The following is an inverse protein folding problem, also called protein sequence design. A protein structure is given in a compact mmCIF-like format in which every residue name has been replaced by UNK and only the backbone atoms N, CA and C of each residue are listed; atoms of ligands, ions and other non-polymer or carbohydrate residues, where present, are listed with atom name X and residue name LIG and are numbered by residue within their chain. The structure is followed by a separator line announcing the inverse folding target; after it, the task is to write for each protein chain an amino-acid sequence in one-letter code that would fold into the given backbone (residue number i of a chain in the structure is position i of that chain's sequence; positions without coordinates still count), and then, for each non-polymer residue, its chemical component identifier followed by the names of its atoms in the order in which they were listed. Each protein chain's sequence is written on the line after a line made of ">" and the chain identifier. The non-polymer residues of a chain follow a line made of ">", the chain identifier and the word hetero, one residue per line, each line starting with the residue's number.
data_IF_993846061917
#
_entry.id   IF_993846061917
#
_cell.length_a   1.000
_cell.length_b   1.000
_cell.length_c   1.000
_cell.angle_alpha   90.00
_cell.angle_beta   90.00
_cell.angle_gamma   90.00
#
_symmetry.space_group_name_H-M   'P 1'
#
loop_
_entity.id
_entity.type
_entity.pdbx_description
1 polymer ?
#
# COMPACT_ATOMS: atom_id res chain seq x y z
N UNK A 1 -29.07 -84.62 -47.03
CA UNK A 1 -29.25 -83.79 -47.60
C UNK A 1 -28.15 -82.81 -46.38
N UNK A 2 -27.13 -82.63 -47.00
CA UNK A 2 -26.08 -81.03 -46.90
C UNK A 2 -27.02 -79.76 -47.95
N UNK A 3 -27.21 -78.89 -47.91
CA UNK A 3 -25.53 -77.83 -47.59
C UNK A 3 -26.02 -76.71 -46.39
N UNK A 4 -24.79 -76.34 -45.50
CA UNK A 4 -24.29 -75.18 -45.23
C UNK A 4 -23.71 -73.96 -46.62
N UNK A 5 -24.71 -72.77 -45.85
CA UNK A 5 -23.75 -71.75 -46.63
C UNK A 5 -24.46 -70.40 -45.79
N UNK A 6 -23.55 -69.28 -45.42
CA UNK A 6 -24.18 -68.13 -45.21
C UNK A 6 -22.71 -67.65 -44.33
N UNK A 7 -21.73 -67.39 -44.98
CA UNK A 7 -20.74 -66.39 -45.52
C UNK A 7 -20.49 -65.06 -45.05
N UNK A 8 -20.05 -64.04 -44.55
CA UNK A 8 -19.56 -62.31 -44.41
C UNK A 8 -20.01 -61.92 -44.35
N UNK A 9 -19.81 -60.73 -43.13
CA UNK A 9 -19.65 -59.44 -43.50
C UNK A 9 -18.60 -59.37 -42.21
N UNK A 10 -17.31 -58.85 -43.17
CA UNK A 10 -16.00 -58.76 -42.24
C UNK A 10 -16.44 -57.27 -41.67
N UNK A 11 -16.23 -56.50 -40.39
CA UNK A 11 -16.43 -55.46 -40.18
C UNK A 11 -14.70 -55.08 -40.05
N UNK A 12 -14.67 -54.41 -41.01
CA UNK A 12 -13.19 -53.57 -41.08
C UNK A 12 -13.18 -52.23 -40.12
N UNK A 13 -12.25 -52.60 -39.08
CA UNK A 13 -11.45 -51.40 -38.25
C UNK A 13 -11.10 -50.32 -38.38
N UNK A 14 -11.77 -49.23 -38.70
CA UNK A 14 -11.63 -47.90 -38.91
C UNK A 14 -10.13 -47.72 -37.60
N UNK A 15 -9.22 -48.51 -37.97
CA UNK A 15 -8.00 -47.88 -37.13
C UNK A 15 -7.46 -46.75 -37.99
N UNK A 16 -8.46 -45.49 -38.42
CA UNK A 16 -7.62 -44.01 -39.01
C UNK A 16 -7.92 -42.84 -38.76
N UNK A 17 -7.95 -42.56 -37.27
CA UNK A 17 -8.45 -40.88 -37.10
C UNK A 17 -7.76 -40.74 -35.76
N UNK A 18 -7.20 -41.04 -34.66
CA UNK A 18 -6.57 -40.57 -33.92
C UNK A 18 -5.48 -40.30 -33.98
N UNK A 19 -4.53 -40.62 -34.78
CA UNK A 19 -3.35 -39.72 -35.06
C UNK A 19 -3.06 -38.47 -35.83
N UNK A 20 -4.26 -37.52 -36.13
CA UNK A 20 -4.14 -35.94 -37.09
C UNK A 20 -4.71 -35.36 -35.73
N UNK A 21 -5.22 -35.34 -34.71
CA UNK A 21 -6.14 -34.52 -34.22
C UNK A 21 -4.70 -34.14 -32.95
N UNK A 22 -3.71 -35.29 -32.63
CA UNK A 22 -3.07 -34.70 -31.82
C UNK A 22 -1.65 -34.06 -31.99
N UNK A 23 -1.42 -33.98 -33.53
CA UNK A 23 -0.40 -33.13 -34.28
C UNK A 23 -0.49 -31.76 -34.13
N UNK A 24 -1.97 -31.32 -34.29
CA UNK A 24 -2.14 -29.84 -34.27
C UNK A 24 -2.86 -28.82 -33.07
N UNK A 25 -2.60 -29.65 -32.25
CA UNK A 25 -3.26 -29.08 -30.72
C UNK A 25 -1.63 -28.65 -29.61
N UNK A 26 -0.65 -29.26 -29.87
CA UNK A 26 0.94 -29.08 -29.76
C UNK A 26 1.36 -27.82 -30.03
N UNK A 27 1.22 -26.93 -31.27
CA UNK A 27 2.04 -26.12 -31.33
C UNK A 27 1.60 -24.89 -30.73
N UNK A 28 -0.05 -24.74 -30.27
CA UNK A 28 -0.79 -23.91 -29.88
C UNK A 28 -0.87 -23.67 -28.35
N UNK A 29 -0.35 -24.73 -28.11
CA UNK A 29 -0.18 -24.85 -26.09
C UNK A 29 1.22 -24.22 -25.67
N UNK A 30 2.27 -24.45 -27.11
CA UNK A 30 3.45 -23.82 -26.79
C UNK A 30 3.81 -22.29 -27.03
N UNK A 31 2.71 -21.76 -27.44
CA UNK A 31 2.74 -20.01 -28.02
C UNK A 31 2.16 -19.36 -26.83
N UNK A 32 1.04 -20.41 -25.62
CA UNK A 32 0.48 -19.32 -24.57
C UNK A 32 1.77 -19.79 -23.91
N UNK A 33 2.63 -20.24 -23.68
CA UNK A 33 3.76 -19.78 -22.19
C UNK A 33 5.06 -18.89 -22.49
N UNK A 34 4.93 -17.84 -24.07
CA UNK A 34 6.04 -17.66 -23.71
C UNK A 34 5.52 -15.64 -23.48
N UNK A 35 4.74 -15.66 -22.70
CA UNK A 35 4.31 -14.50 -22.18
C UNK A 35 4.15 -13.95 -21.02
N UNK A 36 5.40 -14.37 -19.83
CA UNK A 36 5.54 -13.83 -18.93
C UNK A 36 6.94 -12.91 -18.72
N UNK A 37 6.65 -11.57 -19.18
CA UNK A 37 7.78 -11.00 -19.11
C UNK A 37 7.47 -10.39 -17.77
N UNK A 38 8.36 -11.12 -16.66
CA UNK A 38 8.78 -10.86 -15.09
C UNK A 38 9.12 -9.32 -15.08
N UNK A 39 8.50 -8.41 -14.43
CA UNK A 39 8.80 -7.26 -14.21
C UNK A 39 10.21 -7.15 -14.02
N UNK A 40 11.25 -5.92 -14.42
CA UNK A 40 13.05 -5.81 -14.44
C UNK A 40 13.03 -6.12 -12.77
N UNK A 41 13.94 -6.67 -12.54
CA UNK A 41 14.92 -6.40 -11.32
C UNK A 41 15.50 -5.49 -10.64
N UNK A 42 16.13 -4.90 -10.15
CA UNK A 42 17.25 -4.36 -9.86
C UNK A 42 16.51 -2.65 -10.29
N UNK A 43 15.65 -2.16 -10.08
CA UNK A 43 14.74 -0.57 -10.29
C UNK A 43 15.82 0.06 -9.26
N UNK A 44 16.77 0.15 -8.66
CA UNK A 44 16.99 0.73 -7.82
C UNK A 44 18.38 1.48 -7.74
N UNK A 45 19.22 0.61 -8.93
CA UNK A 45 20.51 1.64 -9.76
C UNK A 45 20.12 2.80 -9.99
N UNK A 46 21.17 3.59 -8.93
CA UNK A 46 21.27 5.34 -9.08
C UNK A 46 21.57 5.36 -10.10
N UNK A 47 20.60 6.56 -10.86
CA UNK A 47 21.16 6.98 -12.47
C UNK A 47 20.75 8.92 -12.07
N UNK A 48 21.98 9.56 -13.10
CA UNK A 48 22.08 10.67 -12.87
C UNK A 48 20.70 11.32 -13.21
N UNK A 49 20.17 12.81 -12.54
CA UNK A 49 18.94 13.17 -12.60
C UNK A 49 18.15 13.59 -13.88
N UNK A 50 17.80 14.15 -14.40
CA UNK A 50 17.35 14.32 -15.80
C UNK A 50 16.93 15.53 -15.64
N UNK A 51 16.77 16.66 -16.36
CA UNK A 51 16.29 18.31 -16.27
C UNK A 51 14.56 17.70 -16.37
N UNK A 52 13.75 18.99 -15.85
CA UNK A 52 12.11 18.66 -15.65
C UNK A 52 12.01 17.58 -15.04
N UNK A 53 12.81 17.17 -13.93
CA UNK A 53 11.89 16.25 -12.94
C UNK A 53 11.94 17.02 -11.55
N UNK A 54 10.93 16.45 -10.96
CA UNK A 54 11.15 16.81 -9.63
C UNK A 54 11.57 15.68 -8.50
N UNK A 55 11.79 16.00 -7.12
CA UNK A 55 12.72 14.93 -6.44
C UNK A 55 11.71 14.82 -5.03
N UNK A 56 12.30 13.49 -4.35
CA UNK A 56 11.59 12.76 -3.56
C UNK A 56 12.88 12.38 -2.15
N UNK A 57 13.16 12.91 -1.29
CA UNK A 57 14.14 12.39 -0.71
C UNK A 57 13.45 11.73 0.38
N UNK A 58 13.52 10.89 1.19
CA UNK A 58 13.44 10.42 1.26
C UNK A 58 14.21 9.31 2.84
N UNK A 59 13.76 8.54 3.96
CA UNK A 59 14.14 7.78 4.98
C UNK A 59 13.87 6.53 4.81
N UNK A 60 13.93 5.38 4.06
CA UNK A 60 14.01 4.39 4.21
C UNK A 60 14.42 3.50 5.42
N UNK A 61 13.06 3.30 6.49
CA UNK A 61 13.40 2.20 7.53
C UNK A 61 13.25 0.61 6.84
N UNK A 62 13.87 -0.27 7.05
CA UNK A 62 13.55 -1.56 6.54
C UNK A 62 13.84 -2.91 7.65
N UNK A 63 13.02 -3.90 7.89
CA UNK A 63 13.50 -4.95 8.07
C UNK A 63 14.28 -6.08 7.82
N UNK A 64 13.88 -5.83 6.34
CA UNK A 64 14.15 -6.90 5.09
C UNK A 64 16.11 -6.82 5.24
N UNK A 65 16.18 -8.42 4.83
CA UNK A 65 17.76 -8.59 4.78
C UNK A 65 18.10 -7.78 3.57
N UNK A 66 19.25 -7.08 3.90
CA UNK A 66 20.31 -6.45 2.67
C UNK A 66 20.75 -7.41 1.65
N UNK A 67 20.47 -7.18 0.06
CA UNK A 67 20.65 -7.68 -0.89
C UNK A 67 21.93 -7.33 -1.16
N UNK A 68 22.79 -8.36 -2.02
CA UNK A 68 24.09 -8.04 -3.00
C UNK A 68 24.18 -7.96 -4.29
N UNK A 69 22.94 -8.03 -4.87
CA UNK A 69 22.30 -7.83 -6.18
C UNK A 69 22.03 -6.48 -6.62
N UNK A 70 22.90 -5.93 -7.61
CA UNK A 70 23.13 -4.91 -7.90
C UNK A 70 21.38 -3.98 -8.32
N UNK A 71 21.05 -2.80 -7.36
CA UNK A 71 19.31 -2.06 -7.87
C UNK A 71 18.57 -3.19 -7.03
N UNK A 72 18.85 -4.06 -5.61
CA UNK A 72 18.21 -4.56 -5.15
C UNK A 72 18.65 -4.15 -4.14
N UNK A 73 18.15 -3.10 -3.39
CA UNK A 73 18.68 -3.00 -2.22
C UNK A 73 18.55 -3.59 -0.96
N UNK A 74 17.54 -4.41 -0.15
CA UNK A 74 16.66 -5.21 0.32
C UNK A 74 16.04 -6.29 -0.78
N UNK A 75 16.23 -7.45 0.00
CA UNK A 75 15.23 -8.46 -0.45
C UNK A 75 14.20 -8.73 0.22
N UNK A 76 12.82 -9.79 -0.13
CA UNK A 76 11.89 -9.78 0.38
C UNK A 76 12.34 -10.80 2.00
N UNK A 77 13.51 -11.38 1.99
CA UNK A 77 13.59 -11.95 3.34
C UNK A 77 13.81 -11.32 4.66
N UNK A 78 13.92 -11.95 5.86
CA UNK A 78 13.72 -10.87 7.14
C UNK A 78 15.59 -10.82 7.37
N UNK A 79 15.86 -9.36 7.58
CA UNK A 79 17.20 -9.34 8.43
C UNK A 79 17.32 -9.30 9.91
N UNK A 80 18.43 -9.44 10.35
CA UNK A 80 18.79 -9.27 12.10
C UNK A 80 18.26 -8.06 13.05
N UNK A 81 17.33 -6.99 11.89
CA UNK A 81 16.61 -5.89 12.37
C UNK A 81 16.68 -4.99 11.60
N UNK A 82 16.21 -3.80 12.00
CA UNK A 82 15.93 -2.52 11.41
C UNK A 82 17.26 -1.55 10.70
N UNK A 83 17.32 -1.45 9.41
CA UNK A 83 18.11 -0.73 8.80
C UNK A 83 17.47 0.39 7.93
N UNK A 84 18.47 1.81 7.85
CA UNK A 84 18.35 2.56 6.90
C UNK A 84 19.11 3.19 6.43
N UNK A 85 18.42 3.88 5.33
CA UNK A 85 18.56 4.44 3.81
C UNK A 85 18.27 5.55 3.57
N UNK A 86 19.29 6.49 3.23
CA UNK A 86 18.58 7.76 2.60
C UNK A 86 18.49 7.09 1.09
N UNK A 87 17.36 7.63 0.42
CA UNK A 87 16.80 7.46 -0.95
C UNK A 87 16.05 8.35 -1.52
N UNK A 88 16.63 8.95 -2.90
CA UNK A 88 16.32 10.12 -3.52
C UNK A 88 15.78 9.84 -4.90
N UNK A 89 14.50 9.68 -5.12
CA UNK A 89 13.63 9.07 -5.68
C UNK A 89 13.61 10.52 -7.21
N UNK A 90 13.78 10.38 -8.63
CA UNK A 90 13.14 11.46 -9.28
C UNK A 90 12.32 11.04 -10.00
N UNK A 91 11.43 12.24 -10.20
CA UNK A 91 9.90 11.27 -10.47
C UNK A 91 9.42 12.46 -11.86
N UNK A 92 8.79 12.17 -12.75
CA UNK A 92 8.60 12.68 -14.03
C UNK A 92 7.51 13.68 -13.70
N UNK A 93 8.03 14.99 -14.06
CA UNK A 93 6.55 15.50 -14.31
C UNK A 93 5.41 15.44 -15.11
N UNK A 94 5.44 14.68 -16.01
CA UNK A 94 4.09 15.17 -16.96
C UNK A 94 3.73 13.50 -16.89
N UNK A 95 2.78 13.31 -15.92
CA UNK A 95 2.00 12.34 -15.32
C UNK A 95 0.73 12.40 -14.84
N UNK A 96 -0.17 11.04 -15.21
CA UNK A 96 -1.10 11.46 -14.35
C UNK A 96 -1.19 11.32 -12.80
N UNK A 97 -1.81 12.13 -12.03
CA UNK A 97 -1.70 11.63 -10.59
C UNK A 97 -2.20 10.71 -10.45
N UNK A 98 -1.53 9.34 -9.23
CA UNK A 98 -1.74 8.62 -8.42
C UNK A 98 -1.01 7.37 -9.50
N UNK A 99 -0.40 7.38 -10.92
CA UNK A 99 0.39 6.41 -11.43
C UNK A 99 1.87 6.73 -11.44
N UNK A 100 2.38 5.83 -11.41
CA UNK A 100 3.41 4.77 -11.79
C UNK A 100 4.47 4.50 -12.29
N UNK A 101 5.15 5.70 -13.73
CA UNK A 101 6.03 5.19 -14.72
C UNK A 101 6.98 3.94 -14.13
N UNK A 102 7.08 3.01 -14.11
CA UNK A 102 8.04 1.83 -13.77
C UNK A 102 8.97 1.91 -14.84
N UNK A 103 10.50 1.58 -14.84
CA UNK A 103 11.15 1.30 -15.99
C UNK A 103 11.02 -0.48 -16.23
N UNK A 104 10.98 -0.57 -17.75
CA UNK A 104 10.92 -1.22 -18.51
C UNK A 104 11.79 -2.18 -18.67
N UNK A 105 13.65 -0.99 -18.33
CA UNK A 105 14.66 -1.43 -18.59
C UNK A 105 15.49 -1.56 -17.77
N UNK A 106 16.57 -1.88 -16.89
CA UNK A 106 17.43 -1.39 -16.43
C UNK A 106 18.58 -0.95 -16.41
N UNK A 107 19.38 0.58 -16.26
CA UNK A 107 18.85 1.57 -15.63
C UNK A 107 17.61 2.10 -16.10
N UNK A 108 16.75 3.05 -15.34
CA UNK A 108 15.77 3.42 -15.90
C UNK A 108 15.90 4.56 -15.99
N UNK A 109 15.03 5.36 -17.21
CA UNK A 109 14.99 6.64 -17.85
C UNK A 109 14.55 7.87 -16.91
N UNK A 110 15.33 8.15 -16.34
CA UNK A 110 14.59 9.41 -15.19
C UNK A 110 13.93 10.25 -16.10
N UNK A 111 13.73 10.89 -17.53
CA UNK A 111 13.04 11.38 -18.00
C UNK A 111 12.09 11.09 -18.24
N UNK A 112 11.46 9.98 -18.35
CA UNK A 112 10.22 9.20 -18.20
C UNK A 112 9.48 8.10 -17.53
N UNK A 113 10.29 7.58 -16.37
CA UNK A 113 10.48 6.49 -15.15
C UNK A 113 10.94 7.41 -14.23
N UNK A 114 10.18 6.55 -12.81
CA UNK A 114 10.80 6.62 -11.49
C UNK A 114 11.86 6.38 -11.72
N UNK A 115 12.85 6.53 -11.19
CA UNK A 115 14.25 6.34 -10.51
C UNK A 115 14.99 6.81 -9.32
N UNK A 116 15.57 5.96 -9.33
CA UNK A 116 16.65 6.73 -7.87
C UNK A 116 17.80 7.32 -8.40
N UNK A 117 18.25 8.41 -8.10
CA UNK A 117 18.88 9.25 -8.17
C UNK A 117 20.20 8.95 -7.07
N UNK A 118 19.91 8.63 -5.88
CA UNK A 118 20.99 7.97 -4.88
C UNK A 118 20.01 7.67 -3.42
N UNK A 119 20.89 6.30 -3.47
CA UNK A 119 20.61 5.53 -2.35
C UNK A 119 22.21 5.38 -1.47
N UNK A 120 21.68 5.62 -0.29
CA UNK A 120 22.87 5.61 0.85
C UNK A 120 22.97 5.35 2.27
N UNK A 121 22.94 4.55 2.75
CA UNK A 121 22.81 3.67 4.16
C UNK A 121 22.87 5.00 5.56
N UNK A 122 22.12 4.75 6.16
CA UNK A 122 21.78 5.58 7.08
C UNK A 122 22.60 5.16 8.51
N UNK A 123 23.17 5.64 9.39
CA UNK A 123 23.63 4.64 10.46
C UNK A 123 22.46 4.63 12.01
N UNK A 124 21.94 3.96 12.99
CA UNK A 124 21.27 4.54 13.76
C UNK A 124 21.11 5.47 14.66
N UNK A 125 22.86 5.63 14.88
CA UNK A 125 23.28 6.71 15.55
C UNK A 125 22.79 8.13 14.74
N UNK A 126 22.77 8.24 13.69
CA UNK A 126 21.95 9.29 12.74
C UNK A 126 21.22 9.92 12.47
N UNK A 127 20.28 8.71 12.81
CA UNK A 127 18.52 9.44 13.13
C UNK A 127 18.13 10.44 13.00
N UNK A 128 18.72 11.17 14.55
CA UNK A 128 18.08 12.58 14.53
C UNK A 128 19.00 13.61 14.07
N UNK A 129 20.03 13.01 13.47
CA UNK A 129 20.50 14.47 12.53
C UNK A 129 19.93 14.55 11.51
N UNK A 130 19.49 13.11 11.02
CA UNK A 130 18.49 13.05 9.38
C UNK A 130 17.18 14.13 9.92
N UNK A 131 17.01 13.82 11.20
CA UNK A 131 15.40 14.40 10.94
C UNK A 131 15.55 15.61 11.48
N UNK A 132 16.91 16.34 11.73
CA UNK A 132 17.29 17.92 12.05
C UNK A 132 17.51 18.72 11.04
N UNK A 133 17.91 17.59 9.46
CA UNK A 133 19.10 17.95 8.54
C UNK A 133 17.30 18.55 7.19
N UNK A 134 16.52 17.36 7.49
CA UNK A 134 15.68 17.89 6.71
C UNK A 134 14.16 18.70 7.15
N UNK A 135 15.17 19.60 8.26
CA UNK A 135 14.13 20.44 9.51
C UNK A 135 13.49 21.86 8.74
N UNK A 136 13.11 21.81 7.55
CA UNK A 136 12.64 23.12 7.11
C UNK A 136 10.60 22.07 6.70
N UNK A 137 10.91 21.00 7.39
CA UNK A 137 9.43 19.89 7.56
C UNK A 137 9.58 19.43 9.17
N UNK A 138 8.83 20.32 9.65
CA UNK A 138 8.28 20.05 11.29
C UNK A 138 7.72 18.80 11.46
N UNK A 139 7.28 18.40 10.27
CA UNK A 139 6.13 16.97 10.07
C UNK A 139 6.88 16.06 9.63
N UNK A 140 6.49 14.62 10.02
CA UNK A 140 7.55 13.29 9.31
C UNK A 140 5.98 12.44 8.61
N UNK A 141 5.90 12.24 7.77
CA UNK A 141 5.33 11.40 7.33
C UNK A 141 5.80 10.41 7.22
N UNK A 142 5.01 8.91 7.61
CA UNK A 142 5.10 7.56 7.67
C UNK A 142 4.32 7.08 6.62
N UNK A 143 4.83 6.24 6.19
CA UNK A 143 4.19 5.32 5.58
C UNK A 143 4.75 3.58 5.60
N UNK A 144 3.52 2.93 5.47
CA UNK A 144 3.54 1.34 5.79
C UNK A 144 3.01 0.63 4.75
N UNK A 145 3.78 0.19 4.41
CA UNK A 145 3.18 -0.59 2.70
C UNK A 145 2.11 -1.64 3.11
N UNK A 146 1.48 -2.50 2.44
CA UNK A 146 0.79 -3.17 2.61
C UNK A 146 1.31 -4.54 1.72
N UNK A 147 0.61 -5.96 1.92
CA UNK A 147 1.20 -6.91 1.66
C UNK A 147 1.66 -7.07 -0.51
N UNK A 148 2.34 -7.93 -0.23
CA UNK A 148 2.79 -8.42 -1.77
C UNK A 148 3.28 -7.14 -2.54
N UNK A 149 4.12 -6.41 -1.64
CA UNK A 149 4.96 -5.31 -2.21
C UNK A 149 6.36 -5.57 -2.13
N UNK A 150 7.74 -5.66 -2.84
CA UNK A 150 8.54 -5.58 -2.88
C UNK A 150 9.04 -4.28 -2.83
N UNK A 151 10.53 -4.11 -2.50
CA UNK A 151 11.04 -2.80 -1.88
C UNK A 151 10.82 -1.89 -2.47
N UNK A 152 11.88 -1.96 -3.79
CA UNK A 152 11.36 -0.88 -4.57
C UNK A 152 10.15 -0.60 -5.03
N UNK A 153 8.99 -1.31 -5.16
CA UNK A 153 7.83 -1.07 -5.58
C UNK A 153 7.19 -0.29 -3.87
N UNK A 154 7.68 -0.48 -3.09
CA UNK A 154 7.27 0.22 -1.46
C UNK A 154 8.12 1.56 -1.51
N UNK A 155 9.42 2.10 -1.88
CA UNK A 155 10.01 3.11 -2.69
C UNK A 155 8.94 4.26 -3.41
N UNK A 156 8.91 3.73 -4.76
CA UNK A 156 8.59 4.44 -5.65
C UNK A 156 6.88 4.97 -5.43
N UNK A 157 5.97 3.86 -4.69
CA UNK A 157 4.54 4.10 -4.33
C UNK A 157 5.09 5.01 -3.31
N UNK A 158 5.23 5.31 -2.45
CA UNK A 158 5.71 6.35 -1.30
C UNK A 158 5.88 7.70 -2.14
N UNK A 159 7.11 7.31 -3.19
CA UNK A 159 7.56 8.79 -3.62
C UNK A 159 6.06 9.12 -4.55
N UNK A 160 5.69 8.55 -4.87
CA UNK A 160 4.57 9.01 -5.80
C UNK A 160 3.62 9.89 -5.05
N UNK A 161 3.20 9.03 -3.76
CA UNK A 161 1.87 9.60 -2.93
C UNK A 161 2.82 10.87 -2.62
N UNK A 162 3.78 11.06 -1.71
CA UNK A 162 4.75 11.97 -1.14
C UNK A 162 4.50 13.15 -2.25
N UNK A 163 4.83 12.97 -2.69
CA UNK A 163 4.65 14.45 -4.62
C UNK A 163 3.37 14.35 -4.57
N UNK A 164 2.51 13.55 -5.33
CA UNK A 164 0.34 14.06 -5.58
C UNK A 164 0.17 14.39 -4.84
N UNK A 165 0.36 14.15 -3.32
CA UNK A 165 -0.16 14.81 -2.14
C UNK A 165 0.05 16.46 -1.70
N UNK A 166 1.04 16.65 -2.15
CA UNK A 166 2.04 18.25 -2.66
C UNK A 166 2.69 17.68 -0.94
N UNK A 167 2.91 16.73 -0.44
CA UNK A 167 3.26 16.72 1.32
C UNK A 167 4.76 17.28 1.51
N UNK A 168 3.72 18.57 3.16
CA UNK A 168 4.72 19.71 3.20
C UNK A 168 5.45 18.46 4.29
N UNK A 169 5.92 17.35 4.29
CA UNK A 169 6.45 16.58 5.56
C UNK A 169 7.62 16.10 5.28
N UNK A 170 8.53 15.28 5.99
CA UNK A 170 9.83 14.84 5.79
C UNK A 170 9.25 13.37 5.65
N UNK A 171 9.04 12.89 4.56
CA UNK A 171 9.08 11.16 4.20
C UNK A 171 9.63 10.22 4.84
N UNK A 172 9.01 8.98 5.43
CA UNK A 172 10.20 8.28 6.04
C UNK A 172 8.99 7.01 6.01
N UNK A 173 9.55 6.04 4.66
CA UNK A 173 9.15 4.52 4.22
C UNK A 173 9.71 3.46 5.84
N UNK A 174 8.64 3.02 6.09
CA UNK A 174 9.06 1.16 6.94
C UNK A 174 8.40 0.32 6.12
N UNK A 175 9.41 -0.36 5.73
CA UNK A 175 9.61 -1.53 4.77
C UNK A 175 9.35 -2.95 5.49
N UNK A 176 8.31 -3.80 5.60
CA UNK A 176 8.55 -4.71 6.38
C UNK A 176 8.37 -6.00 5.02
N UNK A 177 9.24 -7.49 5.41
CA UNK A 177 9.80 -8.30 4.81
C UNK A 177 8.06 -8.91 4.11
N UNK A 178 7.82 -8.52 2.67
CA UNK A 178 6.41 -8.92 2.02
C UNK A 178 7.14 -9.24 1.19
N UNK A 179 6.96 -10.70 0.62
CA UNK A 179 7.30 -11.60 -0.53
C UNK A 179 7.44 -11.17 -2.26
N UNK A 180 5.78 -10.25 -2.10
CA UNK A 180 5.30 -10.13 -3.79
C UNK A 180 4.22 -11.33 -4.23
N UNK A 181 4.39 -12.38 -3.37
CA UNK A 181 3.79 -13.26 -4.01
C UNK A 181 2.47 -13.71 -2.87
N UNK A 182 1.05 -14.11 -3.62
CA UNK A 182 0.25 -14.07 -2.54
C UNK A 182 -0.20 -15.68 -2.34
N UNK A 183 0.84 -16.37 -2.22
CA UNK A 183 0.80 -17.64 -1.52
C UNK A 183 1.29 -17.47 -0.29
N UNK A 184 2.14 -16.35 -0.10
CA UNK A 184 2.78 -16.54 1.10
C UNK A 184 2.21 -15.63 2.27
N UNK A 185 0.55 -15.20 2.25
CA UNK A 185 0.05 -14.44 3.00
C UNK A 185 0.46 -14.64 4.82
N UNK A 186 0.16 -16.10 4.48
CA UNK A 186 0.34 -16.22 6.41
C UNK A 186 1.81 -15.83 6.90
N UNK A 187 2.94 -16.35 5.75
CA UNK A 187 4.16 -15.85 6.29
C UNK A 187 4.83 -14.39 6.26
N UNK A 188 4.11 -13.32 5.35
CA UNK A 188 4.04 -12.34 5.27
C UNK A 188 3.42 -11.42 6.42
N UNK A 189 2.04 -12.23 7.23
CA UNK A 189 1.34 -11.51 8.56
C UNK A 189 2.60 -11.85 9.36
N UNK A 190 3.34 -12.85 9.79
CA UNK A 190 4.11 -13.05 10.75
C UNK A 190 5.33 -12.35 10.51
N UNK A 191 5.93 -11.94 9.11
CA UNK A 191 6.87 -11.18 9.54
C UNK A 191 6.23 -9.45 9.47
N UNK A 192 5.43 -9.06 8.86
CA UNK A 192 4.83 -7.36 9.30
C UNK A 192 4.59 -7.82 11.33
N UNK A 193 3.90 -9.03 11.77
CA UNK A 193 4.30 -9.20 12.59
C UNK A 193 5.55 -8.83 13.62
N UNK A 194 6.58 -9.37 13.10
CA UNK A 194 8.08 -9.49 12.98
C UNK A 194 8.44 -7.87 13.30
N UNK A 195 8.39 -7.52 12.48
CA UNK A 195 8.81 -5.84 12.36
C UNK A 195 8.08 -4.66 13.40
N UNK A 196 6.77 -5.03 14.06
CA UNK A 196 6.31 -4.11 14.54
C UNK A 196 7.04 -3.34 15.61
N UNK A 197 8.00 -4.06 16.77
CA UNK A 197 8.57 -3.20 17.27
C UNK A 197 9.35 -2.38 17.12
N UNK A 198 10.39 -2.42 15.57
CA UNK A 198 10.94 -1.94 15.04
C UNK A 198 10.33 -0.54 14.51
N UNK A 199 9.02 -0.75 14.28
CA UNK A 199 8.12 0.16 13.52
C UNK A 199 7.96 1.24 15.24
N UNK A 200 7.88 0.43 16.17
CA UNK A 200 7.24 1.43 17.19
C UNK A 200 9.17 1.93 17.72
N UNK A 201 10.33 1.91 17.59
CA UNK A 201 11.08 2.14 17.47
C UNK A 201 11.87 3.69 16.37
N UNK A 202 11.39 3.32 15.36
CA UNK A 202 11.47 4.67 14.17
C UNK A 202 10.54 5.33 14.72
N UNK A 203 8.95 4.97 15.36
CA UNK A 203 8.12 6.20 15.59
C UNK A 203 8.95 6.91 16.77
N UNK A 204 9.36 5.69 17.79
CA UNK A 204 9.70 6.55 19.28
C UNK A 204 10.76 7.61 18.62
N UNK A 205 11.90 7.09 18.04
CA UNK A 205 13.03 8.04 17.91
C UNK A 205 12.57 9.23 16.92
N UNK A 206 11.66 9.03 16.14
CA UNK A 206 11.06 10.66 15.46
C UNK A 206 10.31 11.09 16.41
N UNK A 207 9.26 10.50 17.24
CA UNK A 207 8.89 11.77 18.39
C UNK A 207 9.85 12.35 19.14
N UNK A 208 10.85 11.60 19.88
CA UNK A 208 11.70 12.31 20.84
C UNK A 208 12.65 13.09 20.08
N UNK A 209 13.10 13.47 18.89
CA UNK A 209 13.71 14.09 17.84
C UNK A 209 13.18 15.79 18.14
N UNK A 210 13.82 16.66 18.71
CA UNK A 210 13.37 18.13 18.98
C UNK A 210 12.69 18.71 17.60
N UNK A 211 13.26 18.87 16.34
CA UNK A 211 13.18 18.95 14.99
C UNK A 211 12.21 18.47 14.61
N UNK A 212 11.58 17.52 15.19
CA UNK A 212 9.83 16.69 15.20
C UNK A 212 9.11 17.33 15.89
N UNK A 213 8.25 18.06 15.13
CA UNK A 213 6.52 18.77 15.86
C UNK A 213 5.77 17.67 15.98
N UNK A 214 5.96 16.96 14.53
CA UNK A 214 4.62 16.25 14.09
C UNK A 214 4.68 14.96 13.92
N UNK A 215 4.22 13.89 13.78
CA UNK A 215 4.08 12.83 13.03
C UNK A 215 2.86 12.01 12.79
N UNK A 216 2.76 12.02 11.22
CA UNK A 216 1.46 11.24 10.63
C UNK A 216 1.93 10.28 9.68
N UNK A 217 1.09 8.95 10.44
CA UNK A 217 0.85 7.64 10.10
C UNK A 217 0.33 7.43 8.95
N UNK A 218 0.67 6.91 8.08
CA UNK A 218 -0.13 6.53 6.92
C UNK A 218 0.46 4.56 6.99
N UNK A 219 -0.90 3.83 6.93
CA UNK A 219 -0.77 2.32 6.56
C UNK A 219 -1.31 2.09 5.73
N UNK A 220 -1.56 0.82 5.13
CA UNK A 220 -2.35 0.29 4.14
C UNK A 220 -2.33 -0.82 3.72
N UNK A 221 -3.93 -1.54 3.81
CA UNK A 221 -3.89 -3.03 4.22
C UNK A 221 -3.05 -3.59 4.79
N UNK A 222 -2.17 -5.00 5.14
CA UNK A 222 -2.02 -5.73 5.80
C UNK A 222 -0.50 -4.87 6.87
N UNK A 223 -0.50 -4.03 6.10
CA UNK A 223 0.76 -2.67 7.06
C UNK A 223 0.33 -2.25 7.84
N UNK A 224 -1.15 -1.98 7.76
CA UNK A 224 -2.15 -1.61 8.98
C UNK A 224 -1.94 -2.27 10.41
N UNK A 225 -1.52 -3.45 10.57
CA UNK A 225 -1.48 -4.37 11.71
C UNK A 225 -0.15 -4.13 12.11
N UNK A 226 0.82 -3.77 12.16
CA UNK A 226 2.23 -3.33 12.69
C UNK A 226 1.63 -2.20 12.99
N UNK A 227 1.58 -1.11 12.24
CA UNK A 227 1.28 0.59 12.59
C UNK A 227 0.68 0.20 13.90
N UNK A 228 -0.94 -0.41 13.79
CA UNK A 228 -1.51 -0.22 14.95
C UNK A 228 -0.67 -0.89 16.24
N UNK A 229 -0.54 -1.84 16.04
CA UNK A 229 0.95 -2.88 17.21
C UNK A 229 1.88 -1.83 17.96
N UNK A 230 2.23 -0.92 16.66
CA UNK A 230 3.74 -0.37 17.58
C UNK A 230 2.94 0.57 17.84
N UNK A 231 2.08 1.51 17.77
CA UNK A 231 1.45 2.41 18.38
C UNK A 231 1.08 2.22 19.74
N UNK A 232 0.08 1.03 20.02
CA UNK A 232 -0.19 0.96 20.98
C UNK A 232 0.94 0.39 22.04
N UNK A 233 2.08 -0.63 21.71
CA UNK A 233 3.21 -0.61 22.05
C UNK A 233 3.91 0.43 22.94
N UNK A 234 3.96 1.48 21.89
CA UNK A 234 4.24 3.07 22.34
C UNK A 234 3.32 3.62 23.81
N UNK A 235 1.99 3.10 23.56
CA UNK A 235 0.94 3.79 24.29
C UNK A 235 1.11 2.74 25.83
N UNK A 236 1.29 1.94 25.88
CA UNK A 236 1.40 0.53 26.90
C UNK A 236 2.89 0.71 27.59
N UNK A 237 4.07 1.28 26.84
CA UNK A 237 5.32 1.49 27.01
C UNK A 237 5.65 3.11 28.15
N UNK A 238 4.52 4.20 27.62
CA UNK A 238 4.76 5.20 28.26
C UNK A 238 3.73 6.06 29.03
N UNK A 239 2.63 5.26 29.28
CA UNK A 239 1.23 4.83 30.05
C UNK A 239 0.32 6.11 28.96
N UNK A 240 0.65 6.14 27.49
CA UNK A 240 -0.12 6.89 26.63
C UNK A 240 0.66 6.96 25.67
N UNK A 241 0.38 7.08 23.99
CA UNK A 241 0.80 7.90 23.15
C UNK A 241 1.81 9.00 23.04
N UNK A 242 2.96 9.43 22.16
CA UNK A 242 3.87 10.21 22.13
C UNK A 242 2.45 11.58 21.26
N UNK A 243 2.61 12.85 22.19
CA UNK A 243 1.47 13.71 21.55
C UNK A 243 1.87 13.75 19.82
N UNK A 244 3.37 13.86 19.61
CA UNK A 244 3.96 14.31 18.23
C UNK A 244 3.25 13.12 17.06
N UNK A 245 3.02 12.10 17.62
CA UNK A 245 1.85 10.91 16.87
C UNK A 245 0.27 11.21 17.18
N UNK A 246 0.24 12.29 15.69
CA UNK A 246 -1.11 13.35 15.91
C UNK A 246 -2.00 12.75 15.21
N UNK A 247 -1.75 11.57 14.05
CA UNK A 247 -2.65 10.89 13.10
C UNK A 247 -2.32 9.38 12.85
N UNK A 248 -3.09 8.62 12.65
CA UNK A 248 -3.20 7.29 12.50
C UNK A 248 -3.97 7.06 10.86
N UNK A 249 -3.73 6.94 9.93
CA UNK A 249 -4.27 6.91 8.28
C UNK A 249 -4.44 5.44 8.22
N UNK A 250 -5.00 4.84 8.46
CA UNK A 250 -5.48 3.19 7.79
C UNK A 250 -6.49 2.95 6.41
N UNK A 251 -5.58 2.90 5.49
CA UNK A 251 -6.41 2.45 4.42
C UNK A 251 -6.50 1.14 3.81
N UNK A 252 -7.69 1.10 3.75
CA UNK A 252 -8.32 -0.40 3.43
C UNK A 252 -7.51 -1.48 4.28
N UNK A 253 -7.81 -1.17 5.68
CA UNK A 253 -7.10 -2.37 6.45
C UNK A 253 -7.43 -3.49 6.73
N UNK A 254 -5.77 -4.55 6.93
CA UNK A 254 -6.40 -5.60 6.99
C UNK A 254 -6.02 -6.43 8.23
N UNK A 255 -6.71 -5.93 8.91
CA UNK A 255 -7.31 -6.15 10.34
C UNK A 255 -8.55 -6.42 10.92
N UNK A 256 -8.44 -7.43 11.52
CA UNK A 256 -10.38 -7.72 12.39
C UNK A 256 -10.46 -6.67 13.24
N UNK A 257 -12.04 -6.37 13.16
CA UNK A 257 -12.24 -5.05 13.94
C UNK A 257 -12.32 -5.13 14.97
N UNK A 258 -12.36 -6.77 15.67
CA UNK A 258 -12.60 -6.53 16.97
C UNK A 258 -11.27 -6.84 17.55
N UNK A 259 -10.54 -6.87 17.13
CA UNK A 259 -8.28 -6.75 17.44
C UNK A 259 -8.50 -5.21 17.42
N UNK A 260 -8.78 -4.89 16.46
CA UNK A 260 -8.70 -3.07 16.19
C UNK A 260 -8.82 -2.13 17.32
N UNK A 261 -10.31 -2.73 17.60
CA UNK A 261 -10.89 -1.59 18.96
C UNK A 261 -10.31 -2.38 20.41
N UNK A 262 -9.30 -3.81 20.55
CA UNK A 262 -9.14 -3.98 21.23
C UNK A 262 -7.56 -3.18 21.71
N UNK A 263 -6.90 -3.20 20.41
CA UNK A 263 -5.93 -2.45 20.30
C UNK A 263 -6.13 -0.89 20.84
N UNK A 264 -6.93 -0.31 20.41
CA UNK A 264 -7.60 1.31 19.93
C UNK A 264 -7.40 1.29 21.86
N UNK A 265 -8.24 0.82 22.78
CA UNK A 265 -8.42 0.38 23.82
C UNK A 265 -7.11 0.67 24.51
N UNK A 266 -6.54 -0.20 24.38
CA UNK A 266 -5.49 -0.28 24.91
C UNK A 266 -4.42 0.82 24.57
N UNK A 267 -4.15 1.64 23.41
CA UNK A 267 -3.75 2.94 23.66
C UNK A 267 -4.36 4.11 24.81
N UNK A 268 -5.30 4.04 25.33
CA UNK A 268 -5.86 4.85 26.07
C UNK A 268 -6.55 5.90 25.84
N UNK A 269 -6.70 7.06 26.69
CA UNK A 269 -7.56 8.21 26.02
C UNK A 269 -6.09 9.01 25.35
N UNK A 270 -5.01 9.16 25.56
CA UNK A 270 -3.83 9.69 24.91
C UNK A 270 -3.63 8.63 23.51
N UNK A 271 -4.47 8.77 22.76
CA UNK A 271 -4.23 8.06 21.16
C UNK A 271 -4.20 9.11 20.00
N UNK A 272 -3.79 8.82 18.99
CA UNK A 272 -3.98 9.30 18.19
C UNK A 272 -4.97 9.61 17.55
N UNK A 273 -5.68 10.90 16.64
CA UNK A 273 -6.54 10.46 15.50
C UNK A 273 -6.37 9.58 14.55
N UNK A 274 -7.81 8.87 14.59
CA UNK A 274 -7.65 7.79 13.66
C UNK A 274 -8.56 7.68 12.79
N UNK A 275 -8.11 7.69 11.42
CA UNK A 275 -8.68 7.76 9.79
C UNK A 275 -8.92 6.49 9.26
N UNK A 276 -9.83 5.47 9.64
CA UNK A 276 -9.91 4.82 8.92
C UNK A 276 -10.89 4.79 6.67
N UNK A 277 -9.79 4.54 6.20
CA UNK A 277 -10.56 4.75 4.15
C UNK A 277 -11.20 2.95 4.33
N UNK A 278 -12.44 2.76 4.10
CA UNK A 278 -12.83 1.57 4.10
C UNK A 278 -13.44 1.27 2.28
N UNK A 279 -13.43 0.03 2.02
CA UNK A 279 -14.63 -0.48 0.86
C UNK A 279 -15.08 -1.23 0.81
N UNK A 280 -16.51 -2.00 0.67
CA UNK A 280 -17.29 -2.79 0.59
C UNK A 280 -16.30 -3.69 -0.32
N UNK A 281 -16.09 -3.17 -1.65
CA UNK A 281 -15.83 -3.41 -2.99
C UNK A 281 -13.85 -3.79 -3.37
N UNK A 282 -13.68 -4.28 -2.03
CA UNK A 282 -11.96 -4.40 -2.11
C UNK A 282 -12.12 -5.85 -2.30
N UNK A 283 -11.70 -6.40 -3.53
CA UNK A 283 -11.21 -7.50 -3.80
C UNK A 283 -10.30 -8.31 -2.76
N UNK A 284 -8.78 -7.24 -2.75
CA UNK A 284 -7.88 -7.99 -1.85
C UNK A 284 -8.42 -8.39 -0.27
N UNK A 285 -9.14 -7.50 0.33
CA UNK A 285 -9.67 -7.93 1.05
C UNK A 285 -10.41 -9.17 1.04
N UNK A 286 -11.46 -9.33 0.34
CA UNK A 286 -11.76 -10.65 0.25
C UNK A 286 -11.10 -12.03 0.06
N UNK A 287 -10.00 -11.68 -0.99
CA UNK A 287 -9.02 -13.00 -0.33
C UNK A 287 -8.84 -13.26 1.20
N UNK A 288 -8.44 -12.07 1.66
CA UNK A 288 -8.30 -12.51 2.90
C UNK A 288 -9.38 -12.84 4.02
N UNK A 289 -10.33 -12.62 4.05
CA UNK A 289 -11.34 -13.09 4.20
C UNK A 289 -11.51 -14.32 4.07
N UNK A 290 -11.34 -14.92 3.02
CA UNK A 290 -11.50 -15.88 2.71
C UNK A 290 -10.15 -16.98 3.29
N UNK A 291 -8.63 -16.69 3.47
CA UNK A 291 -7.86 -17.30 4.11
C UNK A 291 -8.27 -17.21 5.91
N UNK A 292 -8.61 -16.02 6.27
CA UNK A 292 -9.13 -15.85 7.45
C UNK A 292 -10.11 -16.75 8.44
N UNK A 293 -10.20 -17.53 7.12
CA UNK A 293 -12.22 -18.20 7.59
C UNK A 293 -13.55 -17.72 7.56
N UNK A 294 -13.76 -16.55 7.12
CA UNK A 294 -14.48 -15.91 7.01
C UNK A 294 -14.61 -14.80 7.89
N UNK A 295 -13.50 -14.15 8.53
CA UNK A 295 -13.42 -12.97 9.80
C UNK A 295 -13.68 -11.80 8.70
N UNK A 296 -14.56 -10.34 9.36
CA UNK A 296 -14.43 -9.40 8.55
C UNK A 296 -13.34 -8.79 8.55
N UNK A 297 -12.55 -7.85 7.65
CA UNK A 297 -11.83 -6.97 7.80
C UNK A 297 -12.26 -5.77 7.90
N UNK A 298 -11.20 -4.93 8.61
CA UNK A 298 -11.79 -3.62 9.29
C UNK A 298 -11.55 -2.47 7.76
N UNK A 299 -11.03 -3.09 6.50
CA UNK A 299 -11.20 -2.18 5.53
C UNK A 299 -12.24 -2.83 4.76
N UNK A 300 -13.14 -3.66 4.90
CA UNK A 300 -14.36 -4.34 4.28
C UNK A 300 -15.53 -4.32 4.62
N UNK A 301 -15.85 -3.63 6.08
CA UNK A 301 -16.77 -3.36 6.64
C UNK A 301 -18.13 -2.53 6.22
N UNK A 302 -19.17 -2.78 6.17
CA UNK A 302 -20.71 -2.34 5.90
C UNK A 302 -21.12 -1.62 6.79
N UNK A 303 -20.82 -0.23 6.73
CA UNK A 303 -21.29 0.85 7.74
C UNK A 303 -22.49 1.12 8.18
N UNK A 304 -23.23 0.42 7.23
CA UNK A 304 -24.97 0.30 6.68
C UNK A 304 -25.37 -0.80 7.93
N UNK A 305 -24.63 -1.29 8.31
CA UNK A 305 -25.15 -2.56 9.21
C UNK A 305 -24.76 -1.92 10.87
N UNK A 306 -25.94 -2.39 11.76
CA UNK A 306 -25.55 -1.85 13.08
C UNK A 306 -24.34 -2.69 14.10
N UNK A 307 -24.18 -3.74 13.49
CA UNK A 307 -22.84 -4.60 14.17
C UNK A 307 -21.51 -4.10 14.24
N UNK A 308 -21.44 -3.56 12.85
CA UNK A 308 -19.87 -2.60 12.84
C UNK A 308 -19.85 -1.54 13.78
N UNK A 309 -21.28 -0.94 13.33
CA UNK A 309 -21.05 0.60 13.85
C UNK A 309 -21.18 0.13 15.62
N UNK A 310 -21.65 -0.83 16.20
CA UNK A 310 -21.38 -0.84 17.61
C UNK A 310 -20.18 -1.38 17.83
N UNK A 311 -19.76 -1.89 17.13
CA UNK A 311 -17.74 -2.73 17.20
C UNK A 311 -17.14 -1.28 17.50
N UNK A 312 -17.35 0.28 16.56
CA UNK A 312 -16.56 1.39 16.57
C UNK A 312 -17.40 2.29 17.15
N UNK A 313 -18.65 2.14 17.76
CA UNK A 313 -18.93 2.82 18.90
C UNK A 313 -18.09 3.03 20.18
N UNK A 314 -18.40 4.30 20.41
CA UNK A 314 -17.54 4.90 22.09
C UNK A 314 -16.28 5.19 22.08
N UNK A 315 -15.49 4.70 20.68
CA UNK A 315 -14.27 5.00 20.13
C UNK A 315 -13.92 6.24 19.93
N UNK A 316 -13.83 7.30 20.80
CA UNK A 316 -13.78 8.77 20.55
C UNK A 316 -12.75 9.08 19.56
N UNK A 317 -12.76 9.93 18.28
CA UNK A 317 -11.10 10.13 17.54
C UNK A 317 -10.80 8.99 16.50
N UNK A 318 -12.16 8.27 16.20
CA UNK A 318 -12.04 7.63 14.76
C UNK A 318 -13.02 8.10 13.98
N UNK A 319 -12.69 8.65 12.99
CA UNK A 319 -13.44 9.04 11.73
C UNK A 319 -12.91 8.06 10.71
N UNK A 320 -14.40 7.40 10.02
CA UNK A 320 -14.26 6.27 8.74
C UNK A 320 -15.18 6.86 7.71
N UNK A 321 -13.66 6.95 6.47
CA UNK A 321 -14.50 7.39 5.03
C UNK A 321 -14.09 6.27 4.44
N UNK A 322 -16.08 6.07 3.93
CA UNK A 322 -16.61 5.55 2.84
C UNK A 322 -16.28 5.38 1.38
N UNK A 323 -15.37 4.70 1.02
CA UNK A 323 -15.16 5.04 -0.45
C UNK A 323 -15.68 3.75 -1.28
N UNK A 324 -16.52 3.17 -0.51
CA UNK A 324 -17.53 2.42 -1.79
C UNK A 324 -18.26 2.63 -2.98
N UNK A 325 -18.40 3.82 -3.05
CA UNK A 325 -19.52 4.68 -4.07
C UNK A 325 -18.21 4.70 -5.36
N UNK A 326 -16.63 4.89 -4.58
CA UNK A 326 -15.80 5.54 -6.44
C UNK A 326 -15.87 4.10 -6.65
N UNK A 327 -16.00 4.33 -8.16
CA UNK A 327 -15.75 3.01 -8.99
C UNK A 327 -14.30 3.09 -9.62
N UNK A 328 -13.21 2.72 -9.71
CA UNK A 328 -11.97 3.01 -10.17
C UNK A 328 -11.97 1.63 -11.05
N UNK A 329 -12.68 0.67 -11.42
CA UNK A 329 -12.60 -0.91 -11.92
C UNK A 329 -11.56 -1.42 -10.87
N UNK A 330 -12.19 -2.79 -11.49
CA UNK A 330 -11.71 -4.15 -10.58
C UNK A 330 -10.53 -4.25 -9.56
N UNK A 331 -9.02 -3.97 -10.25
CA UNK A 331 -8.29 -3.75 -9.39
C UNK A 331 -7.56 -2.69 -8.68
N UNK A 332 -8.82 -1.62 -8.62
CA UNK A 332 -8.00 -0.64 -8.56
C UNK A 332 -8.65 0.06 -6.76
N UNK A 333 -9.68 -0.61 -6.57
CA UNK A 333 -10.21 -0.18 -5.30
C UNK A 333 -9.82 -0.70 -4.09
N UNK A 334 -8.54 -1.29 -4.32
CA UNK A 334 -8.04 -1.50 -2.76
C UNK A 334 -6.90 -0.75 -2.59
N UNK A 335 -6.43 0.05 -3.85
CA UNK A 335 -5.05 1.32 -3.77
C UNK A 335 -5.90 2.64 -4.19
N UNK A 336 -7.05 2.93 -4.14
CA UNK A 336 -7.79 3.83 -4.17
C UNK A 336 -6.94 5.08 -3.65
N UNK A 337 -6.61 4.86 -2.22
CA UNK A 337 -5.55 5.84 -1.52
C UNK A 337 -4.83 6.73 -1.98
N UNK A 338 -3.70 6.30 -2.78
CA UNK A 338 -3.15 6.23 -3.55
C UNK A 338 -3.58 6.35 -5.01
N UNK A 339 -4.05 5.92 -5.65
CA UNK A 339 -4.19 6.02 -7.57
C UNK A 339 -5.35 6.81 -7.12
N UNK A 340 -6.67 7.21 -6.49
CA UNK A 340 -7.30 8.45 -6.73
C UNK A 340 -7.01 9.70 -6.14
N UNK A 341 -7.12 10.65 -7.46
CA UNK A 341 -6.70 11.98 -7.29
C UNK A 341 -7.32 12.70 -5.75
N UNK A 342 -8.69 12.12 -5.70
CA UNK A 342 -9.45 12.79 -4.98
C UNK A 342 -8.80 12.23 -3.14
N UNK A 343 -8.64 10.98 -3.48
CA UNK A 343 -7.89 10.65 -1.71
C UNK A 343 -6.32 11.01 -1.52
N UNK A 344 -6.04 11.43 -2.72
CA UNK A 344 -4.04 11.71 -2.50
C UNK A 344 -4.84 13.25 -2.06
N UNK A 345 -5.92 14.34 -2.55
CA UNK A 345 -5.55 15.13 -2.23
C UNK A 345 -5.99 15.53 -0.69
N UNK A 346 -7.13 14.35 -0.35
CA UNK A 346 -7.75 14.93 0.79
C UNK A 346 -6.77 14.12 2.01
N UNK A 347 -5.61 13.28 1.98
CA UNK A 347 -4.37 12.96 2.25
C UNK A 347 -3.68 14.05 2.33
N UNK A 348 -3.01 14.98 1.60
CA UNK A 348 -2.25 16.20 1.36
C UNK A 348 -3.34 17.15 1.92
N UNK A 349 -4.12 17.93 1.76
CA UNK A 349 -4.69 19.06 1.53
C UNK A 349 -5.37 19.03 3.53
N UNK A 350 -5.92 17.73 3.75
CA UNK A 350 -6.45 17.65 5.29
C UNK A 350 -5.84 17.17 6.31
N UNK A 351 -5.34 15.55 6.07
CA UNK A 351 -4.83 14.72 6.93
C UNK A 351 -3.25 15.31 7.19
N UNK A 352 -2.12 15.38 6.29
CA UNK A 352 -0.95 15.62 6.29
C UNK A 352 -1.60 17.44 6.94
N UNK A 353 -2.44 17.72 7.21
CA UNK A 353 -2.14 19.25 7.75
C UNK A 353 -3.06 19.06 9.10
N UNK A 354 -3.22 18.17 9.61
CA UNK A 354 -3.96 18.18 11.27
C UNK A 354 -5.35 18.57 11.11
N UNK A 355 -6.16 18.87 10.12
CA UNK A 355 -6.93 19.21 10.03
C UNK A 355 -8.23 17.89 10.26
N UNK A 356 -9.52 18.00 10.86
CA UNK A 356 -10.41 17.14 10.95
C UNK A 356 -11.07 16.89 10.36
N UNK A 357 -11.07 16.09 9.54
CA UNK A 357 -12.48 15.76 8.31
C UNK A 357 -13.83 15.64 8.85
N UNK A 358 -14.61 16.57 7.90
CA UNK A 358 -16.09 16.79 7.83
C UNK A 358 -16.53 16.32 6.57
N UNK A 359 -18.20 16.09 7.07
CA UNK A 359 -18.98 15.88 5.70
C UNK A 359 -19.15 16.94 4.69
N UNK A 360 -18.72 17.78 4.99
CA UNK A 360 -18.96 19.08 4.35
C UNK A 360 -17.19 18.94 3.12
N UNK A 361 -16.50 18.59 3.70
CA UNK A 361 -14.69 18.14 3.20
C UNK A 361 -14.43 17.19 2.15
N UNK A 362 -15.77 16.34 2.59
CA UNK A 362 -15.50 15.20 1.85
C UNK A 362 -16.39 15.06 0.49
N UNK A 363 -17.06 16.28 0.77
CA UNK A 363 -18.82 16.15 -0.27
C UNK A 363 -18.64 17.60 -1.38
N UNK A 364 -17.30 18.32 -0.80
CA UNK A 364 -16.80 18.98 -2.23
C UNK A 364 -16.64 19.30 -3.25
N UNK A 365 -17.67 20.13 -4.50
CA UNK A 365 -16.87 19.99 -5.67
C UNK A 365 -15.35 20.43 -5.85
N UNK A 366 -14.64 18.94 -6.65
CA UNK A 366 -13.93 19.66 -7.32
C UNK A 366 -13.69 21.12 -8.33
N UNK A 367 -12.98 22.38 -6.95
CA UNK A 367 -12.78 23.35 -7.69
C UNK A 367 -11.56 23.62 -8.33
N UNK A 368 -11.53 23.54 -9.79
CA UNK A 368 -10.10 23.43 -10.96
C UNK A 368 -10.10 24.99 -10.73
N UNK A 369 -8.96 24.90 -9.69
CA UNK A 369 -7.88 26.09 -9.76
C UNK A 369 -6.75 25.32 -10.31
N UNK A 370 -6.47 25.92 -11.97
CA UNK A 370 -5.44 25.65 -12.50
C UNK A 370 -5.50 24.53 -13.61
N UNK A 371 -6.74 24.86 -14.28
CA UNK A 371 -6.57 23.97 -15.64
C UNK A 371 -6.78 25.28 -16.84
N UNK A 372 -6.05 26.52 -16.68
CA UNK A 372 -5.79 26.83 -18.34
C UNK A 372 -5.06 26.33 -19.00
N UNK A 373 -6.03 25.51 -19.95
CA UNK A 373 -5.32 24.97 -20.70
C UNK A 373 -5.53 23.21 -21.48
N UNK A 374 -7.12 23.06 -21.98
CA UNK A 374 -7.27 21.79 -23.07
C UNK A 374 -8.27 21.20 -22.13
N UNK A 375 -9.26 20.33 -22.45
CA UNK A 375 -9.97 18.73 -22.40
C UNK A 375 -10.79 19.23 -20.97
N UNK A 376 -12.02 19.73 -21.19
CA UNK A 376 -13.20 19.16 -20.25
C UNK A 376 -13.29 17.80 -19.94
N UNK A 377 -12.70 17.32 -18.97
CA UNK A 377 -13.44 15.44 -18.74
C UNK A 377 -13.99 15.82 -17.71
N UNK A 378 -15.51 15.41 -17.51
CA UNK A 378 -16.56 15.19 -16.70
C UNK A 378 -15.92 14.30 -15.51
N UNK A 379 -15.61 14.55 -14.77
CA UNK A 379 -15.54 14.06 -13.34
C UNK A 379 -16.65 13.52 -12.79
N UNK A 380 -17.26 12.21 -13.14
CA UNK A 380 -18.40 11.81 -12.10
C UNK A 380 -17.30 11.89 -10.72
N UNK A 381 -17.77 13.03 -9.59
CA UNK A 381 -17.35 12.76 -8.93
C UNK A 381 -18.47 11.49 -7.57
N UNK A 382 -17.60 10.58 -7.39
CA UNK A 382 -18.64 9.65 -6.16
C UNK A 382 -18.40 10.30 -4.94
N UNK A 383 -19.32 10.48 -4.20
CA UNK A 383 -19.42 11.11 -2.88
C UNK A 383 -19.03 10.29 -1.84
N UNK A 384 -17.48 10.50 -1.18
CA UNK A 384 -16.59 10.01 0.16
C UNK A 384 -17.84 10.39 1.37
N UNK A 385 -18.34 9.42 1.52
CA UNK A 385 -19.01 9.27 2.81
C UNK A 385 -18.27 9.48 3.83
N UNK A 386 -18.35 10.26 5.21
CA UNK A 386 -17.39 10.43 6.46
C UNK A 386 -18.44 9.83 7.72
N UNK A 387 -18.19 9.05 8.52
CA UNK A 387 -18.80 8.48 9.63
C UNK A 387 -17.88 8.92 11.14
N UNK A 388 -18.05 9.36 11.82
CA UNK A 388 -17.73 9.57 12.83
C UNK A 388 -18.63 8.88 14.44
N UNK A 389 -16.87 7.96 14.23
CA UNK A 389 -17.54 6.79 15.66
C UNK A 389 -18.01 7.56 17.01
N UNK A 390 -17.54 8.84 17.28
CA UNK A 390 -17.98 9.77 18.72
C UNK A 390 -19.33 10.36 18.33
N UNK A 391 -19.85 10.00 17.58
CA UNK A 391 -21.49 11.00 17.19
C UNK A 391 -22.15 10.15 18.13
N UNK A 392 -23.37 10.43 19.20
CA UNK A 392 -24.51 10.14 19.43
C UNK A 392 -25.33 10.19 18.50
N UNK A 393 -26.29 9.11 18.36
CA UNK A 393 -27.28 8.88 17.45
C UNK A 393 -28.30 10.17 17.71
#
# INVERSE_FOLDING_TARGET
>A
MRPTSGTGHDGRADRYSFGRLLRRVGPLLALALAGCASAPSGMLVPVAPAPGTDRVDMLAATTRAPSNEAGVLYSGERGDGVSFSNIVVSIPRQREVGTIQLPRSVPGNPATDFVVTSASPVAKSDLASWFRMTGGRKRVFVFVHGFNTPFDRAVFRFAQLTHDADAKAAPVLFSWPSRGHLLDYSRDFDNASYSRSDLAYLLKTAANAPSVGEIVILAHSMGSWPAVEAVRQLALERGGVPKKISNLILASPDLDVGVFRRQVEDMGPQRPQITLFVSQNDRALQLSRFISRGATRLGGIDLTRDEYQQQLAGLSGITVLDLSAINAGDRINHDLYAASPQAVRLIGDRLLQGQVITDSDASAPLAAADALGSAATLLVTAPIRVFDAASPR
#
